data_IF_122673467709
#
_entry.id   IF_122673467709
#
_cell.length_a   1.000
_cell.length_b   1.000
_cell.length_c   1.000
_cell.angle_alpha   90.00
_cell.angle_beta   90.00
_cell.angle_gamma   90.00
#
_symmetry.space_group_name_H-M   'P 1'
#
loop_
_entity.id
_entity.type
_entity.pdbx_description
1 polymer ?
#
# COMPACT_ATOMS: atom_id res chain seq x y z
N UNK A 1 -22.79 31.21 -17.98
CA UNK A 1 -24.19 31.07 -17.21
C UNK A 1 -23.40 30.06 -15.89
N UNK A 2 -24.03 30.64 -14.45
CA UNK A 2 -23.54 30.23 -13.27
C UNK A 2 -24.07 29.05 -13.04
N UNK A 3 -23.60 28.14 -12.44
CA UNK A 3 -24.06 26.88 -12.18
C UNK A 3 -24.54 26.88 -10.57
N UNK A 4 -25.79 27.49 -10.47
CA UNK A 4 -25.76 27.83 -8.51
C UNK A 4 -25.76 26.02 -7.88
N UNK A 5 -24.45 25.92 -7.05
CA UNK A 5 -24.18 24.76 -6.62
C UNK A 5 -25.28 24.61 -5.25
N UNK A 6 -26.44 24.07 -5.00
CA UNK A 6 -27.09 23.92 -4.38
C UNK A 6 -26.40 23.04 -3.11
N UNK A 7 -25.98 23.78 -2.08
CA UNK A 7 -25.64 23.24 -0.68
C UNK A 7 -27.02 22.57 0.23
N UNK A 8 -26.64 21.22 0.06
CA UNK A 8 -27.83 20.54 1.25
C UNK A 8 -27.13 21.03 2.04
N UNK A 9 -27.09 21.19 3.53
CA UNK A 9 -27.15 21.32 4.94
C UNK A 9 -27.60 19.65 5.42
N UNK A 10 -26.73 18.50 5.15
CA UNK A 10 -27.44 17.89 6.41
C UNK A 10 -26.71 18.15 7.82
N UNK A 11 -27.63 18.13 9.10
CA UNK A 11 -27.11 18.47 10.19
C UNK A 11 -26.80 16.98 10.48
N UNK A 12 -26.11 16.83 11.00
CA UNK A 12 -25.48 15.24 11.24
C UNK A 12 -25.68 15.52 13.18
N UNK A 13 -26.21 14.87 13.61
CA UNK A 13 -26.32 15.14 15.38
C UNK A 13 -25.13 14.46 15.62
N UNK A 14 -24.65 14.57 16.14
CA UNK A 14 -23.19 14.02 16.95
C UNK A 14 -23.88 13.10 18.35
N UNK A 15 -24.49 12.00 18.62
CA UNK A 15 -24.61 11.46 20.04
C UNK A 15 -23.02 11.13 20.65
N UNK A 16 -22.76 12.21 21.48
CA UNK A 16 -21.41 12.19 22.43
C UNK A 16 -22.01 11.26 23.54
N UNK A 17 -21.61 10.16 23.19
CA UNK A 17 -21.93 9.07 24.34
C UNK A 17 -20.54 9.41 25.32
N UNK A 18 -21.15 10.46 26.20
CA UNK A 18 -20.07 10.63 27.10
C UNK A 18 -19.84 9.11 28.54
N UNK A 19 -18.68 8.47 28.61
CA UNK A 19 -18.70 7.36 28.78
C UNK A 19 -18.24 7.60 30.48
N UNK A 20 -18.56 8.02 31.30
CA UNK A 20 -18.08 8.29 33.06
C UNK A 20 -17.67 6.81 33.43
N UNK A 21 -15.81 7.17 33.73
CA UNK A 21 -15.58 6.35 34.54
C UNK A 21 -15.90 6.14 35.96
N UNK A 22 -16.30 5.62 36.52
CA UNK A 22 -16.18 5.40 37.99
C UNK A 22 -15.80 3.99 38.32
N UNK A 23 -14.65 4.18 38.81
CA UNK A 23 -13.85 2.78 39.58
C UNK A 23 -14.27 2.96 40.89
N UNK A 24 -15.17 1.42 41.11
CA UNK A 24 -15.49 0.98 42.08
C UNK A 24 -16.11 -0.21 42.19
N UNK A 25 -14.96 -1.47 43.05
CA UNK A 25 -15.03 -2.88 42.44
C UNK A 25 -16.78 -3.50 43.55
N UNK A 26 -16.35 -5.05 43.30
CA UNK A 26 -16.55 -6.18 44.30
C UNK A 26 -16.83 -7.38 43.78
N UNK A 27 -16.19 -8.33 43.58
CA UNK A 27 -16.16 -9.80 43.92
C UNK A 27 -16.75 -10.70 43.47
N UNK A 28 -16.34 -11.54 42.42
CA UNK A 28 -16.46 -13.18 42.26
C UNK A 28 -18.10 -13.70 42.29
N UNK A 29 -17.96 -13.92 40.79
CA UNK A 29 -18.36 -15.77 40.91
C UNK A 29 -18.17 -16.13 39.78
N UNK A 30 -17.33 -17.14 39.68
CA UNK A 30 -16.83 -17.99 38.52
C UNK A 30 -17.74 -18.62 37.31
N UNK A 31 -16.50 -17.28 36.28
CA UNK A 31 -16.48 -18.30 34.71
C UNK A 31 -14.94 -17.99 34.63
N UNK A 32 -14.14 -18.94 34.74
CA UNK A 32 -12.89 -18.68 33.96
C UNK A 32 -13.58 -17.77 32.98
N UNK A 33 -13.24 -16.33 33.07
CA UNK A 33 -12.81 -15.69 31.77
C UNK A 33 -11.49 -16.03 31.57
N UNK A 34 -11.26 -16.96 30.56
CA UNK A 34 -10.16 -17.07 29.72
C UNK A 34 -9.48 -15.87 29.13
N UNK A 35 -8.69 -15.09 29.77
CA UNK A 35 -7.63 -14.25 29.15
C UNK A 35 -7.21 -15.00 27.97
N UNK A 36 -8.40 -14.66 26.88
CA UNK A 36 -7.56 -14.95 25.45
C UNK A 36 -6.60 -13.72 26.04
N UNK A 37 -5.34 -13.88 26.34
CA UNK A 37 -3.39 -13.39 25.94
C UNK A 37 -3.74 -13.53 24.52
N UNK A 38 -4.02 -12.58 23.58
CA UNK A 38 -3.77 -12.42 22.51
C UNK A 38 -2.54 -12.95 22.27
N UNK A 39 -2.24 -13.90 21.39
CA UNK A 39 -0.80 -14.26 21.51
C UNK A 39 -0.76 -13.93 19.63
N UNK A 40 0.06 -12.91 20.26
CA UNK A 40 0.19 -11.77 19.10
C UNK A 40 1.18 -12.72 18.53
N UNK A 41 0.48 -13.16 17.05
CA UNK A 41 0.97 -14.10 16.09
C UNK A 41 1.80 -12.82 15.08
N UNK A 42 2.68 -12.96 14.99
CA UNK A 42 3.12 -12.40 13.96
C UNK A 42 2.63 -12.91 12.47
N UNK A 43 2.30 -11.69 11.92
CA UNK A 43 1.07 -11.82 10.25
C UNK A 43 2.61 -12.05 9.14
N UNK A 44 1.71 -13.09 8.99
CA UNK A 44 2.91 -13.42 7.49
C UNK A 44 2.36 -13.22 5.88
N UNK A 45 0.57 -12.29 6.03
CA UNK A 45 -0.06 -11.89 5.24
C UNK A 45 -0.64 -10.27 5.21
N UNK A 46 -0.11 -9.30 5.02
CA UNK A 46 -1.00 -8.23 5.08
C UNK A 46 -1.56 -7.80 4.03
N UNK A 47 -2.63 -7.35 3.86
CA UNK A 47 -3.41 -6.00 2.48
C UNK A 47 -3.91 -4.94 2.88
N UNK A 48 -3.64 -3.83 2.43
CA UNK A 48 -4.26 -2.38 2.30
C UNK A 48 -4.67 -2.26 1.49
N UNK A 49 -5.92 -1.19 1.44
CA UNK A 49 -6.94 -0.43 0.52
C UNK A 49 -6.94 0.93 0.83
N UNK A 50 -6.59 1.93 0.19
CA UNK A 50 -7.25 3.36 0.60
C UNK A 50 -8.28 4.09 -0.20
N UNK A 51 -9.40 4.45 0.03
CA UNK A 51 -10.66 4.70 -0.73
C UNK A 51 -10.85 6.23 -0.72
N UNK A 52 -10.91 7.09 -1.49
CA UNK A 52 -11.36 8.79 -0.92
C UNK A 52 -12.59 9.05 -1.61
N UNK A 53 -13.49 9.63 -0.50
CA UNK A 53 -14.79 10.15 -0.25
C UNK A 53 -15.24 11.44 0.45
N UNK A 54 -15.19 12.45 -0.61
CA UNK A 54 -15.34 13.49 -0.21
C UNK A 54 -14.50 14.70 0.59
N UNK A 55 -13.05 14.03 0.08
CA UNK A 55 -12.13 14.21 0.52
C UNK A 55 -11.40 14.02 2.02
N UNK A 56 -11.98 13.09 2.48
CA UNK A 56 -11.49 11.94 3.49
C UNK A 56 -10.92 10.99 2.84
N UNK A 57 -9.90 10.69 3.31
CA UNK A 57 -9.27 9.37 2.90
C UNK A 57 -9.36 8.12 3.98
N UNK A 58 -10.22 7.03 3.54
CA UNK A 58 -10.11 5.98 3.90
C UNK A 58 -9.52 4.97 3.69
N UNK A 59 -8.53 4.51 4.90
CA UNK A 59 -7.05 3.09 4.84
C UNK A 59 -7.60 2.57 5.44
N UNK A 60 -8.11 0.82 5.31
CA UNK A 60 -8.10 -0.49 5.58
C UNK A 60 -7.21 -1.54 5.52
N UNK A 61 -6.92 -1.92 6.43
CA UNK A 61 -5.97 -2.78 6.45
C UNK A 61 -6.14 -4.20 7.21
N UNK A 62 -5.67 -5.13 6.36
CA UNK A 62 -5.91 -6.48 7.23
C UNK A 62 -5.03 -7.51 7.03
N UNK A 63 -4.75 -8.22 7.98
CA UNK A 63 -3.54 -9.26 8.39
C UNK A 63 -4.15 -10.74 8.48
N UNK A 64 -3.83 -11.91 7.34
CA UNK A 64 -4.07 -12.88 7.59
C UNK A 64 -5.53 -13.18 7.12
N UNK A 65 -5.98 -12.42 6.06
CA UNK A 65 -7.37 -12.56 5.68
C UNK A 65 -8.27 -11.60 7.14
N UNK A 66 -8.12 -10.95 8.14
CA UNK A 66 -8.57 -10.45 9.44
C UNK A 66 -8.44 -9.09 9.42
N UNK A 67 -9.13 -8.08 9.79
CA UNK A 67 -9.33 -6.51 10.15
C UNK A 67 -7.70 -6.26 10.80
N UNK A 68 -6.73 -5.64 10.73
CA UNK A 68 -5.89 -5.65 11.45
C UNK A 68 -5.71 -3.91 12.25
N UNK A 69 -5.88 -4.56 13.46
CA UNK A 69 -6.25 -3.30 14.63
C UNK A 69 -4.70 -3.07 14.97
N UNK A 70 -4.46 -1.63 15.39
CA UNK A 70 -3.25 -0.70 15.66
C UNK A 70 -2.33 -1.13 14.89
N UNK A 71 -2.65 -1.03 13.72
CA UNK A 71 -1.50 -0.83 12.75
C UNK A 71 -1.34 0.91 12.71
N UNK A 72 -0.05 1.09 13.02
CA UNK A 72 0.74 2.41 12.43
C UNK A 72 0.37 2.80 11.31
N UNK A 73 -0.48 3.60 10.78
CA UNK A 73 -0.81 4.30 9.30
C UNK A 73 0.25 5.93 9.05
N UNK A 74 0.90 6.06 8.32
CA UNK A 74 1.28 7.34 8.23
C UNK A 74 0.94 8.07 6.67
N UNK A 75 0.51 9.16 6.94
CA UNK A 75 0.28 9.95 5.73
C UNK A 75 0.05 11.39 5.99
N UNK A 76 0.71 12.28 4.86
CA UNK A 76 1.45 13.60 5.01
C UNK A 76 1.57 14.23 6.69
N UNK A 77 2.72 13.44 6.70
CA UNK A 77 3.49 13.35 8.07
C UNK A 77 2.59 13.21 9.39
N UNK A 78 1.15 12.60 9.32
CA UNK A 78 0.52 12.15 10.25
C UNK A 78 0.52 10.65 10.47
N UNK A 79 0.76 10.55 11.54
CA UNK A 79 0.52 8.94 12.12
C UNK A 79 -0.88 8.61 13.03
N UNK A 80 -1.46 7.81 12.77
CA UNK A 80 -2.73 7.44 13.30
C UNK A 80 -2.83 5.31 12.91
N UNK A 81 -3.52 5.26 14.70
CA UNK A 81 -3.41 3.74 14.49
C UNK A 81 -4.73 3.08 13.84
N UNK A 82 -5.22 2.01 13.16
CA UNK A 82 -6.72 1.41 12.95
C UNK A 82 -6.98 1.03 13.99
N UNK A 83 -8.66 1.09 13.80
CA UNK A 83 -9.67 0.72 14.86
C UNK A 83 -9.62 -0.45 15.13
N UNK A 84 -10.57 -0.99 15.47
CA UNK A 84 -10.76 -2.86 15.48
C UNK A 84 -11.54 -3.34 14.26
N UNK A 85 -12.04 -2.51 13.11
CA UNK A 85 -12.05 -2.95 12.01
C UNK A 85 -11.04 -2.80 11.33
N UNK A 86 -9.93 -2.13 11.21
CA UNK A 86 -8.46 -2.49 10.60
C UNK A 86 -9.17 -1.02 10.21
N UNK A 87 -9.66 0.10 10.10
CA UNK A 87 -10.09 1.42 9.08
C UNK A 87 -8.71 1.97 10.06
N UNK A 88 -9.18 3.05 8.95
CA UNK A 88 -7.85 4.85 9.61
C UNK A 88 -8.73 5.78 8.58
N UNK A 89 -8.60 6.74 9.09
CA UNK A 89 -9.27 8.42 8.23
C UNK A 89 -8.28 9.29 8.15
N UNK A 90 -7.63 9.95 7.08
CA UNK A 90 -7.19 11.02 6.62
C UNK A 90 -8.36 12.19 6.13
N UNK A 91 -7.99 13.37 6.38
CA UNK A 91 -8.30 14.61 5.35
C UNK A 91 -7.21 14.89 4.58
N UNK A 92 -7.40 14.48 3.12
CA UNK A 92 -6.88 14.81 2.04
C UNK A 92 -6.17 16.37 1.98
N UNK A 93 -4.94 16.15 1.92
CA UNK A 93 -3.93 17.41 2.19
C UNK A 93 -4.13 18.09 0.61
N UNK A 94 -4.26 19.64 0.46
CA UNK A 94 -4.49 20.17 -0.38
C UNK A 94 -3.31 20.11 -1.45
N UNK A 95 -2.00 19.41 -0.84
CA UNK A 95 -0.63 19.52 -1.48
C UNK A 95 -0.50 18.18 -2.44
N UNK A 96 -1.49 17.64 -1.93
CA UNK A 96 -1.50 15.97 -2.61
C UNK A 96 -2.44 16.24 -4.26
N UNK A 97 -1.65 16.72 -4.95
CA UNK A 97 -2.65 16.57 -6.02
C UNK A 97 -2.63 15.82 -7.14
N UNK A 98 -1.72 15.32 -7.19
CA UNK A 98 -1.00 13.93 -8.36
C UNK A 98 -0.71 12.82 -8.14
N UNK A 99 0.02 12.18 -6.43
CA UNK A 99 0.63 11.38 -5.93
C UNK A 99 0.07 11.28 -4.32
N UNK A 100 -0.34 10.01 -3.99
CA UNK A 100 -0.24 10.03 -2.28
C UNK A 100 0.49 8.87 -2.10
N UNK A 101 0.64 8.85 -0.97
CA UNK A 101 1.86 7.92 0.18
C UNK A 101 1.46 7.13 1.62
N UNK A 102 1.23 6.03 1.57
CA UNK A 102 0.65 5.59 2.72
C UNK A 102 1.82 4.35 3.25
N UNK A 103 2.47 4.74 4.38
CA UNK A 103 3.65 3.66 5.18
C UNK A 103 2.48 3.06 5.97
N UNK A 104 2.73 1.98 6.49
CA UNK A 104 2.06 1.09 7.54
C UNK A 104 2.95 0.40 8.38
N UNK A 105 3.02 0.26 9.57
CA UNK A 105 3.78 -0.38 10.43
C UNK A 105 3.46 -1.02 11.60
N UNK A 106 3.50 -2.59 11.66
CA UNK A 106 2.92 -3.10 12.66
C UNK A 106 4.40 -4.30 13.17
N UNK A 107 4.38 -4.69 14.04
CA UNK A 107 5.20 -5.86 14.67
C UNK A 107 4.78 -6.78 13.83
N UNK A 108 6.11 -7.41 12.94
CA UNK A 108 6.24 -8.93 12.07
C UNK A 108 6.00 -8.03 10.45
N UNK A 109 5.62 -6.79 10.04
CA UNK A 109 5.18 -6.19 8.86
C UNK A 109 5.29 -4.34 8.59
N UNK A 110 6.05 -3.94 7.22
CA UNK A 110 6.04 -2.69 7.27
C UNK A 110 5.46 -3.07 5.81
N UNK A 111 4.93 -1.71 5.30
CA UNK A 111 4.62 -1.39 3.74
C UNK A 111 4.41 -0.20 3.45
N UNK A 112 4.23 -0.50 2.52
CA UNK A 112 3.78 1.38 1.48
C UNK A 112 2.86 1.11 0.20
N UNK A 113 2.50 2.05 0.13
CA UNK A 113 1.19 2.10 -0.86
C UNK A 113 1.30 3.50 -1.21
N UNK A 114 1.59 3.75 -2.49
CA UNK A 114 1.48 4.69 -3.50
C UNK A 114 0.80 4.77 -4.79
N UNK A 115 -0.54 6.00 -4.55
CA UNK A 115 -1.52 6.32 -5.32
C UNK A 115 -1.41 7.22 -5.95
N UNK A 116 -1.75 7.38 -6.97
CA UNK A 116 -2.39 8.37 -7.91
C UNK A 116 -3.46 8.62 -8.14
N UNK A 117 -3.29 10.34 -7.32
CA UNK A 117 -5.03 10.93 -7.76
C UNK A 117 -5.91 11.41 -8.95
N UNK A 118 -6.21 11.00 -9.54
CA UNK A 118 -6.90 11.22 -10.48
C UNK A 118 -8.50 11.27 -11.06
N UNK A 119 -8.80 12.26 -11.20
CA UNK A 119 -10.48 12.89 -11.50
C UNK A 119 -11.04 12.49 -10.17
N UNK A 120 -10.52 12.64 -9.13
CA UNK A 120 -11.03 12.62 -7.70
C UNK A 120 -10.91 11.18 -7.35
N UNK A 121 -10.79 10.06 -7.87
CA UNK A 121 -10.18 8.78 -7.38
C UNK A 121 -9.03 8.48 -7.54
N UNK A 122 -8.31 7.46 -6.55
CA UNK A 122 -7.24 6.35 -6.35
C UNK A 122 -7.03 5.54 -7.18
N UNK A 123 -5.84 5.69 -7.56
CA UNK A 123 -5.57 4.43 -8.39
C UNK A 123 -4.16 3.95 -7.95
N UNK A 124 -3.75 2.58 -7.27
CA UNK A 124 -2.53 2.24 -6.95
C UNK A 124 -1.92 2.21 -7.99
N UNK A 125 -0.43 2.51 -7.20
CA UNK A 125 0.57 2.48 -8.75
C UNK A 125 1.92 1.52 -7.79
N UNK A 126 1.82 1.32 -6.94
CA UNK A 126 2.69 0.63 -6.00
C UNK A 126 2.64 0.31 -4.86
N UNK A 127 2.43 -1.06 -4.60
CA UNK A 127 2.60 -2.01 -3.09
C UNK A 127 3.46 -2.26 -2.89
N UNK A 128 4.23 -2.21 -2.01
CA UNK A 128 5.37 -3.12 -1.17
C UNK A 128 5.01 -3.81 0.18
N UNK A 129 5.60 -4.93 1.08
CA UNK A 129 5.51 -5.32 2.15
C UNK A 129 6.83 -6.24 2.46
N UNK A 130 7.08 -5.90 3.77
CA UNK A 130 8.08 -6.62 4.02
C UNK A 130 7.37 -6.72 5.78
N UNK A 131 8.49 -8.04 5.97
CA UNK A 131 7.67 -9.19 7.44
C UNK A 131 8.66 -9.49 7.80
N UNK A 132 9.01 -9.40 9.06
CA UNK A 132 9.91 -9.64 9.91
C UNK A 132 10.11 -11.43 10.51
N UNK A 133 10.44 -12.44 9.26
CA UNK A 133 9.85 -13.39 9.49
C UNK A 133 11.15 -14.09 10.27
N UNK A 134 11.01 -14.17 11.08
CA UNK A 134 12.30 -14.56 12.48
C UNK A 134 11.85 -16.36 11.90
N UNK A 135 13.06 -16.44 10.96
CA UNK A 135 13.78 -17.93 10.37
C UNK A 135 13.44 -19.02 11.70
N UNK A 136 12.15 -19.55 11.50
CA UNK A 136 12.04 -20.83 12.23
C UNK A 136 12.94 -21.65 11.57
N UNK A 137 13.57 -22.14 12.49
CA UNK A 137 14.61 -22.72 12.08
C UNK A 137 14.64 -23.91 11.46
N UNK A 138 14.85 -24.06 10.23
CA UNK A 138 14.58 -25.41 9.25
C UNK A 138 15.29 -26.60 9.55
N UNK A 139 14.93 -27.23 10.53
CA UNK A 139 14.94 -28.20 11.36
C UNK A 139 14.74 -29.26 9.93
N UNK A 140 15.20 -28.95 8.74
CA UNK A 140 15.53 -30.28 7.49
C UNK A 140 16.35 -31.16 8.53
N UNK A 141 15.46 -32.16 8.70
CA UNK A 141 15.97 -33.71 9.24
C UNK A 141 16.69 -34.07 7.82
N UNK A 142 17.76 -33.78 7.78
CA UNK A 142 18.78 -34.41 6.70
C UNK A 142 18.70 -36.31 7.24
N UNK A 143 17.75 -36.52 7.57
CA UNK A 143 18.01 -38.36 7.32
C UNK A 143 17.51 -38.65 5.97
N UNK A 144 18.74 -39.19 5.15
CA UNK A 144 18.95 -39.72 4.08
C UNK A 144 20.44 -39.86 4.06
N UNK A 145 21.26 -40.81 4.16
CA UNK A 145 21.71 -42.24 4.18
C UNK A 145 21.51 -42.38 2.68
N UNK A 146 23.20 -42.61 2.42
CA UNK A 146 23.19 -42.88 1.87
C UNK A 146 25.15 -42.58 1.31
N UNK A 147 26.24 -42.97 2.19
CA UNK A 147 27.95 -42.95 1.18
C UNK A 147 27.88 -44.41 0.22
N UNK A 148 27.24 -43.92 -0.50
CA UNK A 148 27.65 -45.18 -1.73
C UNK A 148 28.68 -44.77 -3.29
N UNK A 149 29.75 -44.70 -3.07
CA UNK A 149 30.93 -45.48 -4.49
C UNK A 149 31.19 -44.05 -5.32
N UNK A 150 32.38 -43.12 -4.80
CA UNK A 150 33.52 -42.89 -5.77
C UNK A 150 33.49 -44.08 -6.83
N UNK A 151 33.57 -43.96 -8.05
CA UNK A 151 34.41 -44.11 -9.11
C UNK A 151 34.16 -43.65 -10.42
N UNK A 152 34.38 -42.10 -10.42
CA UNK A 152 34.21 -41.33 -12.20
C UNK A 152 35.90 -42.60 -13.22
N UNK A 153 35.39 -42.86 -13.35
CA UNK A 153 36.30 -43.01 -15.10
C UNK A 153 36.03 -42.34 -15.71
N UNK A 154 37.31 -41.34 -16.11
CA UNK A 154 37.81 -40.79 -16.86
C UNK A 154 37.67 -41.41 -18.44
N UNK A 155 36.99 -40.92 -19.71
CA UNK A 155 37.07 -41.16 -20.70
C UNK A 155 36.71 -39.82 -21.90
N UNK A 156 38.01 -39.23 -21.92
CA UNK A 156 37.77 -38.44 -23.42
C UNK A 156 37.83 -38.88 -24.44
N UNK A 157 36.85 -38.52 -24.85
CA UNK A 157 37.22 -38.27 -26.36
C UNK A 157 36.03 -37.32 -27.31
N UNK A 158 36.18 -36.51 -27.82
CA UNK A 158 37.00 -35.75 -29.00
C UNK A 158 35.81 -35.72 -30.10
N UNK A 159 36.41 -34.28 -30.48
CA UNK A 159 35.76 -34.21 -32.35
C UNK A 159 34.28 -33.23 -32.76
N UNK A 160 35.10 -31.80 -33.06
CA UNK A 160 34.94 -31.57 -34.37
C UNK A 160 33.41 -30.80 -34.92
N UNK A 161 33.71 -29.56 -35.23
CA UNK A 161 33.34 -28.72 -36.51
C UNK A 161 31.58 -29.25 -36.84
N UNK A 162 30.95 -28.03 -36.83
CA UNK A 162 30.41 -27.19 -38.17
C UNK A 162 29.68 -25.84 -37.68
N UNK A 163 30.30 -24.63 -37.74
CA UNK A 163 30.01 -24.23 -38.82
C UNK A 163 28.24 -24.01 -39.49
N UNK A 164 27.47 -23.40 -38.98
CA UNK A 164 26.42 -23.07 -39.51
C UNK A 164 26.17 -20.88 -39.32
N UNK A 165 26.71 -20.14 -40.29
CA UNK A 165 25.79 -19.02 -40.01
C UNK A 165 24.76 -18.29 -40.66
N UNK A 166 23.85 -17.96 -40.26
CA UNK A 166 22.56 -17.19 -40.92
C UNK A 166 22.20 -16.66 -39.63
N UNK A 167 21.41 -15.37 -39.80
CA UNK A 167 21.99 -14.01 -41.33
C UNK A 167 21.12 -12.97 -40.57
N UNK A 168 21.73 -12.08 -40.90
CA UNK A 168 20.93 -10.58 -41.32
C UNK A 168 19.83 -10.30 -41.47
N UNK A 169 19.09 -9.42 -40.94
CA UNK A 169 18.13 -8.87 -41.63
C UNK A 169 16.95 -8.71 -40.47
N UNK A 170 16.61 -7.87 -40.15
CA UNK A 170 14.92 -7.14 -40.70
C UNK A 170 15.05 -5.51 -39.66
N UNK A 171 15.46 -4.48 -40.12
CA UNK A 171 14.95 -3.03 -39.83
C UNK A 171 13.82 -2.72 -40.33
N UNK A 172 12.90 -2.78 -39.07
CA UNK A 172 11.62 -1.88 -39.47
C UNK A 172 11.48 -0.95 -38.58
N UNK A 173 12.21 0.34 -39.49
CA UNK A 173 11.80 1.55 -39.31
C UNK A 173 10.60 1.93 -39.33
N UNK A 174 9.87 2.48 -37.79
CA UNK A 174 8.98 3.28 -38.02
C UNK A 174 8.87 4.46 -37.19
N UNK A 175 9.38 5.38 -37.76
CA UNK A 175 9.22 6.78 -37.72
C UNK A 175 7.72 7.14 -37.96
N UNK A 176 7.49 7.46 -36.09
CA UNK A 176 6.22 8.43 -36.01
C UNK A 176 6.48 10.21 -36.15
N UNK A 177 5.54 10.87 -36.56
CA UNK A 177 5.92 11.95 -37.51
C UNK A 177 5.73 13.25 -36.15
N UNK A 178 6.34 13.85 -36.00
CA UNK A 178 5.89 15.48 -35.82
C UNK A 178 4.19 16.09 -35.48
N UNK A 179 4.25 16.17 -35.04
CA UNK A 179 2.81 16.65 -34.88
C UNK A 179 2.84 18.17 -34.10
N UNK A 180 3.67 19.17 -34.87
CA UNK A 180 3.95 20.48 -34.20
C UNK A 180 2.87 21.44 -34.14
N UNK A 181 1.70 21.53 -32.90
CA UNK A 181 1.08 22.26 -32.35
C UNK A 181 1.34 23.48 -31.99
N UNK A 182 1.96 24.50 -32.78
CA UNK A 182 1.92 25.60 -32.42
C UNK A 182 0.67 25.72 -32.39
N UNK A 183 0.05 26.61 -31.36
CA UNK A 183 -0.74 27.60 -31.19
C UNK A 183 -0.28 28.84 -30.24
N UNK A 184 -0.20 29.73 -30.71
CA UNK A 184 -0.26 31.25 -30.09
C UNK A 184 -0.71 31.98 -28.49
N UNK A 185 0.71 32.03 -28.30
CA UNK A 185 1.10 33.18 -27.00
C UNK A 185 -0.15 34.23 -27.49
N UNK A 186 -1.11 34.56 -26.06
CA UNK A 186 -2.10 36.07 -25.99
C UNK A 186 -1.70 36.13 -24.98
N UNK A 187 -0.52 37.13 -25.58
CA UNK A 187 0.02 38.38 -24.64
C UNK A 187 -1.38 39.14 -23.82
N UNK A 188 -2.08 39.08 -23.03
CA UNK A 188 -2.94 40.23 -21.74
C UNK A 188 -2.42 40.94 -21.11
N UNK A 189 -1.82 41.89 -21.32
CA UNK A 189 -1.48 42.86 -20.60
C UNK A 189 -2.35 44.19 -21.30
N UNK A 190 -3.48 44.98 -20.72
CA UNK A 190 -2.87 46.42 -20.41
C UNK A 190 -3.54 46.99 -18.90
N UNK A 191 -2.23 47.12 -18.84
CA UNK A 191 -2.23 48.91 -17.77
C UNK A 191 -4.38 48.89 -17.70
N UNK A 192 -4.78 49.18 -16.45
CA UNK A 192 -5.41 50.65 -15.71
C UNK A 192 -4.94 50.41 -14.60
N UNK A 193 -3.96 51.81 -14.17
CA UNK A 193 -3.64 52.46 -12.91
C UNK A 193 -5.48 53.73 -13.04
N UNK A 194 -5.88 53.82 -11.81
CA UNK A 194 -6.29 54.77 -11.67
C UNK A 194 -7.93 54.72 -11.21
N UNK A 195 -8.52 54.62 -9.86
CA UNK A 195 -9.28 55.44 -9.41
C UNK A 195 -9.84 55.06 -7.40
N UNK A 196 -9.48 56.12 -6.90
CA UNK A 196 -9.68 56.49 -5.54
C UNK A 196 -9.43 56.25 -4.59
#
# INVERSE_FOLDING_TARGET
>A
MSRLKTAILIVAALVGIAGVAAATGAVETGAEAIAQTDEATTPTHADATAVLDNGTLEVTVSADGSPAENVSVTYDDQTQLTDGNGTVSFNLSEDDEDETEFELQKDGFEGELKYVLSDGSLTLVEEEYEYDIESAEDEHDEGDEAEEDEEIEDDEHDDEAAEDEHDEDDEEDEEIEDDEHDDEAEENEPDDEDDS
#
